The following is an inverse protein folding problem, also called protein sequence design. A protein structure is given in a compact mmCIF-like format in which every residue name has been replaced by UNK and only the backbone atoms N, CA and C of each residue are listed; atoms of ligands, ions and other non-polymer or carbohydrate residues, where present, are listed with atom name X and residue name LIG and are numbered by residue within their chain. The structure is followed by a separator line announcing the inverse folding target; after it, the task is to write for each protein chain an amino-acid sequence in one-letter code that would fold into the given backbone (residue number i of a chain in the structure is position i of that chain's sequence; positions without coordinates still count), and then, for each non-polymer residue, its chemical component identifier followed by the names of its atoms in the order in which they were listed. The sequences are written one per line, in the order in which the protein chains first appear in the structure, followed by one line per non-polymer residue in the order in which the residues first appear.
data_IF_709568641020
#
_entry.id   IF_709568641020
#
_cell.length_a   1.000
_cell.length_b   1.000
_cell.length_c   1.000
_cell.angle_alpha   90.00
_cell.angle_beta   90.00
_cell.angle_gamma   90.00
#
_symmetry.space_group_name_H-M   'P 1'
#
loop_
_entity.id
_entity.type
_entity.pdbx_description
1 polymer ?
#
# COMPACT_ATOMS: atom_id res chain seq x y z
N UNK A 1 2.61 -1.84 -23.16
CA UNK A 1 3.22 -1.55 -21.74
C UNK A 1 3.31 -0.74 -20.98
N UNK A 2 3.46 0.79 -21.54
CA UNK A 2 2.67 2.10 -21.11
C UNK A 2 1.81 2.26 -20.00
N UNK A 3 1.19 2.02 -20.00
CA UNK A 3 -0.61 2.35 -19.37
C UNK A 3 -0.25 1.23 -17.54
N UNK A 4 0.27 -0.17 -17.75
CA UNK A 4 0.30 -0.36 -16.17
C UNK A 4 1.23 -0.09 -15.15
N UNK A 5 2.31 1.23 -16.09
CA UNK A 5 3.60 1.39 -14.96
C UNK A 5 2.52 3.22 -14.30
N UNK A 6 1.30 3.70 -14.69
CA UNK A 6 0.90 4.10 -14.34
C UNK A 6 -0.10 4.08 -12.96
N UNK A 7 -0.88 2.53 -13.42
CA UNK A 7 -1.91 2.42 -12.42
C UNK A 7 -1.11 1.79 -11.10
N UNK A 8 -0.10 1.47 -11.27
CA UNK A 8 0.81 0.78 -10.41
C UNK A 8 1.55 2.14 -9.90
N UNK A 9 1.86 3.29 -10.18
CA UNK A 9 2.36 4.14 -9.52
C UNK A 9 1.55 5.19 -8.59
N UNK A 10 0.39 4.90 -9.66
CA UNK A 10 -1.07 5.84 -8.83
C UNK A 10 -1.21 4.84 -7.48
N UNK A 11 -1.41 3.64 -7.28
CA UNK A 11 -1.89 3.04 -6.38
C UNK A 11 -0.72 3.00 -5.27
N UNK A 12 0.81 3.26 -5.54
CA UNK A 12 2.21 3.30 -4.67
C UNK A 12 2.29 4.75 -4.04
N UNK A 13 1.62 5.60 -4.85
CA UNK A 13 1.18 7.02 -4.05
C UNK A 13 -0.19 6.95 -3.29
N UNK A 14 -1.27 6.81 -3.62
CA UNK A 14 -1.86 6.27 -2.66
C UNK A 14 -1.46 5.87 -1.32
N UNK A 15 -1.29 4.57 -1.55
CA UNK A 15 -1.11 3.65 -0.77
C UNK A 15 -0.11 4.13 0.74
N UNK A 16 0.89 5.07 -0.04
CA UNK A 16 2.17 5.76 0.84
C UNK A 16 1.29 6.51 1.36
N UNK A 17 0.41 7.66 0.86
CA UNK A 17 -0.59 8.45 1.65
C UNK A 17 -1.28 8.05 2.62
N UNK A 18 -2.06 6.80 2.59
CA UNK A 18 -3.03 6.53 3.58
C UNK A 18 -2.26 5.58 4.77
N UNK A 19 -0.87 5.36 4.22
CA UNK A 19 0.13 4.76 5.36
C UNK A 19 0.35 5.80 6.30
N UNK A 20 0.97 6.97 5.71
CA UNK A 20 1.61 8.26 6.23
C UNK A 20 0.26 8.82 7.11
N UNK A 21 -0.65 8.98 6.57
CA UNK A 21 -1.88 9.34 7.44
C UNK A 21 -1.88 8.62 8.06
N UNK A 22 -2.42 7.61 8.29
CA UNK A 22 -2.87 6.38 9.16
C UNK A 22 -1.60 6.27 10.71
N UNK A 23 -0.46 6.37 10.08
CA UNK A 23 0.64 6.33 11.17
C UNK A 23 0.49 7.92 11.92
N UNK A 24 0.37 8.85 11.29
CA UNK A 24 0.20 10.66 11.78
C UNK A 24 -1.23 10.61 12.46
N UNK A 25 -2.42 9.71 12.24
CA UNK A 25 -3.19 9.82 12.65
C UNK A 25 -4.02 8.78 14.14
N UNK A 26 -2.63 8.12 14.22
CA UNK A 26 -2.15 7.39 15.31
C UNK A 26 -2.11 7.88 16.85
N UNK A 27 -2.54 7.58 17.77
CA UNK A 27 -2.48 8.15 19.22
C UNK A 27 -1.82 7.29 20.00
N UNK A 28 -0.87 7.84 20.32
CA UNK A 28 0.85 7.35 20.34
C UNK A 28 0.44 6.77 22.12
N UNK A 29 -0.78 7.70 23.17
CA UNK A 29 -1.09 7.51 24.26
C UNK A 29 -2.25 6.47 24.53
N UNK A 30 -2.99 5.65 23.63
CA UNK A 30 -4.13 4.84 23.94
C UNK A 30 -4.05 4.20 22.36
N UNK A 31 -3.35 2.92 22.56
CA UNK A 31 -3.55 2.15 21.80
C UNK A 31 -4.82 1.16 21.19
N UNK A 32 -6.13 1.67 22.14
CA UNK A 32 -7.02 0.54 22.34
C UNK A 32 -7.90 0.70 21.09
N UNK A 33 -8.39 -0.18 20.23
CA UNK A 33 -8.58 -0.22 18.99
C UNK A 33 -9.80 0.75 18.74
N UNK A 34 -10.69 1.23 20.00
CA UNK A 34 -12.03 2.03 19.69
C UNK A 34 -11.55 3.62 20.01
N UNK A 35 -10.28 3.95 20.30
CA UNK A 35 -9.76 4.76 20.17
C UNK A 35 -9.37 5.14 18.43
N UNK A 36 -8.23 3.98 17.79
CA UNK A 36 -7.40 3.93 17.06
C UNK A 36 -8.15 2.86 15.88
N UNK A 37 -9.34 3.10 15.48
CA UNK A 37 -10.11 2.41 14.85
C UNK A 37 -10.10 3.06 13.57
N UNK A 38 -10.02 3.75 13.32
CA UNK A 38 -9.79 5.11 11.74
C UNK A 38 -8.27 4.92 11.54
N UNK A 39 -7.45 5.05 12.30
CA UNK A 39 -6.35 4.75 11.89
C UNK A 39 -5.71 3.43 11.41
N UNK A 40 -6.06 2.53 12.39
CA UNK A 40 -5.86 1.23 11.80
C UNK A 40 -6.59 0.85 10.63
N UNK A 41 -7.46 1.40 10.42
CA UNK A 41 -8.51 1.21 8.89
C UNK A 41 -7.51 1.76 8.02
N UNK A 42 -6.56 2.82 7.63
CA UNK A 42 -5.64 3.91 6.94
C UNK A 42 -4.58 2.70 6.88
N UNK A 43 -3.66 2.11 8.03
CA UNK A 43 -2.85 1.80 7.62
C UNK A 43 -2.85 0.00 7.33
N UNK A 44 -4.37 -0.56 7.44
CA UNK A 44 -4.14 -1.70 6.47
C UNK A 44 -4.71 -1.60 5.46
N UNK A 45 -5.43 -0.64 5.04
CA UNK A 45 -5.83 -0.10 3.50
C UNK A 45 -4.38 0.19 2.98
N UNK A 46 -3.25 0.87 3.38
CA UNK A 46 -2.49 1.26 2.98
C UNK A 46 -1.52 0.35 2.78
N UNK A 47 -1.37 -1.18 3.79
CA UNK A 47 -0.22 -1.86 3.62
C UNK A 47 -1.33 -2.87 2.38
N UNK A 48 -2.50 -3.42 2.46
CA UNK A 48 -3.25 -3.51 1.31
C UNK A 48 -2.64 -3.59 0.16
N UNK A 49 -2.81 -2.41 -0.29
CA UNK A 49 -2.65 -1.36 -1.84
C UNK A 49 -1.27 -1.16 -2.01
N UNK A 50 -0.35 -0.93 -1.02
CA UNK A 50 1.20 -1.65 -1.51
C UNK A 50 1.46 -3.13 -1.52
N UNK A 51 0.85 -3.61 -0.91
CA UNK A 51 0.98 -5.17 -1.32
C UNK A 51 0.45 -5.88 -2.59
N UNK A 52 -0.38 -5.28 -3.19
CA UNK A 52 -0.67 -5.68 -4.63
C UNK A 52 -0.15 -5.00 -5.51
N UNK A 53 0.34 -3.98 -5.75
CA UNK A 53 1.37 -3.23 -6.28
C UNK A 53 3.39 -4.38 -6.24
N UNK A 54 3.12 -4.70 -5.03
CA UNK A 54 4.47 -5.75 -4.72
C UNK A 54 4.40 -6.79 -5.59
N UNK A 55 3.48 -7.47 -5.43
CA UNK A 55 2.74 -8.79 -6.04
C UNK A 55 2.76 -8.74 -7.38
N UNK A 56 2.30 -7.54 -8.30
CA UNK A 56 1.96 -7.00 -9.60
C UNK A 56 3.70 -6.93 -9.91
N UNK A 57 4.17 -6.14 -9.26
CA UNK A 57 5.93 -5.92 -9.66
C UNK A 57 6.32 -7.37 -9.75
N UNK A 58 6.43 -7.84 -8.74
CA UNK A 58 7.02 -9.15 -8.70
C UNK A 58 6.79 -10.62 -9.77
N UNK A 59 5.43 -10.28 -10.12
CA UNK A 59 4.87 -11.12 -11.53
C UNK A 59 5.27 -10.40 -12.51
N UNK A 60 5.63 -9.31 -13.15
CA UNK A 60 6.11 -8.92 -14.61
C UNK A 60 6.99 -9.30 -13.78
N UNK A 61 8.54 -9.05 -13.12
CA UNK A 61 10.10 -9.35 -13.41
C UNK A 61 9.86 -10.47 -13.63
N UNK A 62 9.07 -11.78 -13.26
CA UNK A 62 9.60 -12.83 -12.97
C UNK A 62 9.04 -13.36 -14.29
N UNK A 63 8.00 -12.85 -14.94
CA UNK A 63 7.25 -13.40 -16.58
C UNK A 63 8.65 -13.08 -17.71
N UNK A 64 9.52 -11.81 -17.41
CA UNK A 64 10.71 -11.11 -17.97
C UNK A 64 11.32 -12.19 -18.18
N UNK A 65 11.97 -12.37 -16.77
CA UNK A 65 12.87 -13.51 -16.57
C UNK A 65 12.59 -14.84 -17.24
N UNK A 66 11.44 -15.55 -17.31
CA UNK A 66 11.33 -16.17 -17.72
C UNK A 66 11.08 -17.12 -19.26
N UNK A 67 10.89 -15.34 -19.97
CA UNK A 67 11.09 -15.82 -21.83
C UNK A 67 11.83 -15.21 -22.14
N UNK A 68 13.10 -15.01 -21.60
CA UNK A 68 14.53 -14.83 -22.00
C UNK A 68 16.08 -16.67 -21.45
#
# INVERSE_FOLDING_TARGET
MKSQNKITRFLLTIGGILLLMGLLSLDLNDFSYDFNKKSYFKIISGILLLLICFIKIYFEKKKTVSNN
#
